data_IF_119017912053
#
_entry.id   IF_119017912053
#
_cell.length_a   1.000
_cell.length_b   1.000
_cell.length_c   1.000
_cell.angle_alpha   90.00
_cell.angle_beta   90.00
_cell.angle_gamma   90.00
#
_symmetry.space_group_name_H-M   'P 1'
#
loop_
_entity.id
_entity.type
_entity.pdbx_description
1 polymer ?
#
# COMPACT_ATOMS: atom_id res chain seq x y z
N UNK A 1 -15.47 -12.59 13.46
CA UNK A 1 -14.07 -12.26 12.82
C UNK A 1 -14.06 -11.31 11.97
N UNK A 2 -13.93 -9.96 11.46
CA UNK A 2 -14.12 -9.35 10.43
C UNK A 2 -13.18 -9.07 8.86
N UNK A 3 -11.61 -9.90 9.60
CA UNK A 3 -10.46 -10.35 8.96
C UNK A 3 -10.97 -11.64 7.71
N UNK A 4 -11.65 -12.39 7.94
CA UNK A 4 -12.46 -13.12 7.12
C UNK A 4 -13.69 -12.66 6.14
N UNK A 5 -13.37 -11.76 6.46
CA UNK A 5 -14.41 -11.28 5.11
C UNK A 5 -13.70 -10.68 3.96
N UNK A 6 -12.16 -10.41 4.24
CA UNK A 6 -10.76 -9.94 2.86
C UNK A 6 -11.28 -10.56 1.85
N UNK A 7 -10.96 -10.44 0.38
CA UNK A 7 -10.55 -11.25 -0.77
C UNK A 7 -11.98 -10.42 -1.76
N UNK A 8 -12.46 -9.50 -0.92
CA UNK A 8 -13.78 -9.00 -2.22
C UNK A 8 -14.16 -7.19 -1.43
N UNK A 9 -14.31 -6.28 -2.05
CA UNK A 9 -14.73 -5.19 -1.05
C UNK A 9 -15.76 -4.97 -0.19
N UNK A 10 -16.10 -4.24 0.75
CA UNK A 10 -16.48 -3.91 1.55
C UNK A 10 -17.10 -2.67 1.52
N UNK A 11 -18.78 -2.55 1.96
CA UNK A 11 -19.15 -1.53 2.23
C UNK A 11 -19.32 -1.16 3.67
N UNK A 12 -18.25 -0.64 4.39
CA UNK A 12 -18.85 -1.03 5.71
C UNK A 12 -19.30 0.65 6.74
N UNK A 13 -20.66 0.83 7.07
CA UNK A 13 -21.48 1.89 6.97
C UNK A 13 -21.74 1.95 9.14
N UNK A 14 -21.25 2.60 8.96
CA UNK A 14 -21.46 3.34 10.67
C UNK A 14 -22.79 4.47 10.72
N UNK A 15 -23.75 3.67 11.13
CA UNK A 15 -25.21 4.51 10.87
C UNK A 15 -25.41 4.81 12.39
N UNK A 16 -25.14 4.04 13.52
CA UNK A 16 -25.47 4.19 15.06
C UNK A 16 -27.09 3.69 14.83
N UNK A 17 -28.02 4.60 14.60
CA UNK A 17 -29.35 3.84 14.78
C UNK A 17 -30.06 3.67 13.71
N UNK A 18 -30.68 2.69 13.22
CA UNK A 18 -31.61 2.60 12.26
C UNK A 18 -33.17 3.28 13.00
N UNK A 19 -33.59 3.32 14.07
CA UNK A 19 -34.50 4.63 14.28
C UNK A 19 -34.50 5.79 13.94
N UNK A 20 -32.82 5.99 13.40
CA UNK A 20 -32.99 7.91 13.45
C UNK A 20 -33.30 7.74 11.31
N UNK A 21 -33.75 8.98 11.15
CA UNK A 21 -34.65 8.80 9.76
C UNK A 21 -33.28 8.81 8.62
N UNK A 22 -32.14 9.50 8.88
CA UNK A 22 -31.46 9.95 8.00
C UNK A 22 -30.83 8.07 7.77
N UNK A 23 -30.73 7.70 8.37
CA UNK A 23 -30.01 6.16 8.60
C UNK A 23 -31.09 5.30 7.93
N UNK A 24 -32.38 5.19 8.49
CA UNK A 24 -33.01 4.52 7.66
C UNK A 24 -33.27 4.77 6.03
N UNK A 25 -33.21 5.89 5.23
CA UNK A 25 -32.99 6.41 4.48
C UNK A 25 -32.16 5.73 3.70
N UNK A 26 -30.48 6.23 4.18
CA UNK A 26 -29.37 5.45 3.49
C UNK A 26 -29.61 4.27 3.77
N UNK A 27 -29.84 3.19 4.46
CA UNK A 27 -29.91 1.78 4.74
C UNK A 27 -31.00 1.28 3.33
N UNK A 28 -31.66 1.83 3.37
CA UNK A 28 -32.89 1.81 2.45
C UNK A 28 -32.53 2.54 0.58
N UNK A 29 -31.33 3.18 0.71
CA UNK A 29 -31.42 3.85 -0.33
C UNK A 29 -29.95 2.35 -0.99
N UNK A 30 -29.04 1.78 0.38
CA UNK A 30 -28.41 1.02 0.00
C UNK A 30 -28.97 -0.34 -0.76
N UNK A 31 -30.12 -0.69 0.04
CA UNK A 31 -30.91 -1.54 -0.13
C UNK A 31 -31.46 -2.09 -1.73
N UNK A 32 -31.66 -0.85 -2.59
CA UNK A 32 -31.93 -0.71 -3.76
C UNK A 32 -30.12 -1.15 -4.46
N UNK A 33 -29.55 -1.20 -4.12
CA UNK A 33 -28.78 -1.51 -5.03
C UNK A 33 -28.16 -3.11 -4.33
N UNK A 34 -29.10 -3.64 -3.71
CA UNK A 34 -28.64 -5.15 -3.47
C UNK A 34 -28.02 -6.03 -4.05
N UNK A 35 -28.06 -6.10 -5.46
CA UNK A 35 -27.93 -6.79 -6.52
C UNK A 35 -26.38 -6.66 -6.60
N UNK A 36 -25.97 -5.75 -6.29
CA UNK A 36 -24.03 -5.64 -6.48
C UNK A 36 -23.73 -6.38 -4.40
N UNK A 37 -24.40 -6.90 -3.71
CA UNK A 37 -24.08 -7.24 -2.54
C UNK A 37 -24.12 -8.99 -3.06
N UNK A 38 -22.90 -9.15 -3.67
CA UNK A 38 -23.21 -11.16 -3.58
C UNK A 38 -22.10 -11.71 -2.88
N UNK A 39 -21.63 -11.31 -2.11
CA UNK A 39 -20.57 -12.16 -0.89
C UNK A 39 -19.04 -12.80 -2.05
N UNK A 40 -19.07 -12.02 -3.29
CA UNK A 40 -17.91 -12.76 -4.30
C UNK A 40 -17.49 -11.25 -4.11
N UNK A 41 -17.64 -10.27 -5.22
CA UNK A 41 -17.52 -8.61 -5.06
C UNK A 41 -17.47 -7.79 -4.34
N UNK A 42 -18.90 -7.67 -3.50
CA UNK A 42 -19.02 -6.83 -2.55
C UNK A 42 -19.86 -7.44 -1.50
N UNK A 43 -19.76 -6.82 -0.11
CA UNK A 43 -20.22 -7.15 0.77
C UNK A 43 -20.46 -5.58 1.65
N UNK A 44 -21.88 -5.60 2.18
CA UNK A 44 -22.30 -4.56 2.82
C UNK A 44 -22.04 -4.91 4.79
N UNK A 45 -21.79 -4.41 4.79
CA UNK A 45 -21.73 -4.40 6.72
C UNK A 45 -22.16 -3.07 7.67
N UNK A 46 -23.51 -2.98 7.95
CA UNK A 46 -23.76 -1.66 8.65
C UNK A 46 -23.45 -1.95 10.17
N UNK A 47 -22.95 -1.01 10.88
CA UNK A 47 -22.91 -1.04 12.43
C UNK A 47 -23.54 -0.40 12.80
N UNK A 48 -24.10 -0.72 14.29
CA UNK A 48 -25.23 -0.18 14.52
C UNK A 48 -24.84 -0.20 16.36
N UNK A 49 -25.35 0.90 16.53
CA UNK A 49 -24.65 1.41 18.11
C UNK A 49 -26.01 1.20 19.30
N UNK A 50 -27.57 1.15 18.65
CA UNK A 50 -28.58 1.13 18.51
C UNK A 50 -29.70 -0.15 20.28
N UNK A 51 -29.19 -0.65 20.71
CA UNK A 51 -29.77 -2.29 21.19
C UNK A 51 -31.20 -2.30 21.13
N UNK A 52 -31.63 -1.43 20.52
CA UNK A 52 -33.47 -1.08 20.02
C UNK A 52 -33.33 -2.13 18.43
N UNK A 53 -32.05 -1.73 17.56
CA UNK A 53 -32.14 -2.13 16.33
C UNK A 53 -32.27 -3.54 15.94
N UNK A 54 -31.84 -4.19 17.51
CA UNK A 54 -31.73 -5.97 17.23
C UNK A 54 -32.96 -6.15 18.24
N UNK A 55 -33.33 -5.56 19.44
CA UNK A 55 -34.37 -5.94 19.91
C UNK A 55 -35.70 -6.17 19.34
N UNK A 56 -36.04 -5.26 18.36
CA UNK A 56 -37.01 -4.69 17.89
C UNK A 56 -36.92 -5.47 16.27
N UNK A 57 -35.68 -5.72 16.24
CA UNK A 57 -35.56 -6.32 14.43
C UNK A 57 -35.93 -5.52 13.31
N UNK A 58 -35.24 -3.88 13.54
CA UNK A 58 -35.10 -2.76 12.70
C UNK A 58 -34.46 -3.24 11.38
N UNK A 59 -33.38 -3.69 11.20
CA UNK A 59 -32.66 -4.14 10.24
C UNK A 59 -32.45 -5.61 10.63
N UNK A 60 -32.23 -6.56 9.60
CA UNK A 60 -31.56 -7.30 9.13
C UNK A 60 -31.10 -8.09 8.31
N UNK A 61 -30.22 -8.96 9.09
CA UNK A 61 -28.90 -9.68 7.61
C UNK A 61 -29.87 -9.98 6.31
N UNK A 62 -29.48 -10.07 4.92
CA UNK A 62 -29.65 -10.53 4.07
C UNK A 62 -28.80 -10.88 3.12
N UNK A 63 -28.62 -12.55 3.42
CA UNK A 63 -28.06 -13.08 2.46
C UNK A 63 -28.07 -13.50 1.05
N UNK A 64 -27.10 -13.73 0.15
CA UNK A 64 -25.46 -13.30 0.51
C UNK A 64 -25.52 -11.50 0.59
N UNK A 65 -24.35 -11.40 0.69
CA UNK A 65 -24.37 -10.02 0.64
C UNK A 65 -24.13 -8.83 1.56
N UNK A 66 -25.11 -9.17 2.41
CA UNK A 66 -25.67 -8.01 3.31
C UNK A 66 -25.76 -8.43 4.94
N UNK A 67 -24.87 -7.82 5.95
CA UNK A 67 -24.85 -8.44 7.43
C UNK A 67 -24.74 -6.66 8.52
N UNK A 68 -25.24 -6.81 9.25
CA UNK A 68 -25.29 -5.89 10.39
C UNK A 68 -24.48 -6.45 11.29
N UNK A 69 -23.74 -5.46 11.96
CA UNK A 69 -22.71 -5.67 13.33
C UNK A 69 -23.10 -4.82 14.62
N UNK A 70 -23.23 -5.49 15.24
CA UNK A 70 -23.67 -5.26 16.88
C UNK A 70 -22.38 -4.54 17.66
N UNK A 71 -22.01 -2.93 17.85
CA UNK A 71 -21.26 -2.37 19.04
C UNK A 71 -22.17 -1.49 19.85
N UNK A 72 -22.58 -2.00 20.48
CA UNK A 72 -23.49 -1.57 21.52
C UNK A 72 -22.23 -0.52 22.37
N UNK A 73 -21.37 -1.45 22.71
CA UNK A 73 -20.08 -0.34 23.71
C UNK A 73 -19.15 0.36 22.76
N UNK A 74 -19.70 0.66 21.57
CA UNK A 74 -18.92 1.24 20.64
C UNK A 74 -17.66 1.55 20.50
N UNK A 75 -17.05 0.50 20.79
CA UNK A 75 -15.25 0.31 20.61
C UNK A 75 -15.07 0.86 19.32
N UNK A 76 -15.55 -0.38 18.49
CA UNK A 76 -15.45 -0.55 17.02
C UNK A 76 -15.56 1.03 16.44
N UNK A 77 -16.83 1.19 16.83
CA UNK A 77 -16.86 2.85 16.28
C UNK A 77 -16.16 3.82 16.24
N UNK A 78 -15.50 4.28 17.74
CA UNK A 78 -14.45 4.89 18.32
C UNK A 78 -13.12 4.59 17.24
N UNK A 79 -12.55 3.38 17.52
CA UNK A 79 -11.26 2.92 16.44
C UNK A 79 -11.65 3.48 15.02
N UNK A 80 -12.61 3.22 14.82
CA UNK A 80 -13.12 4.20 13.28
C UNK A 80 -13.45 5.26 12.90
N UNK A 81 -13.00 6.26 13.91
CA UNK A 81 -13.84 7.67 14.14
C UNK A 81 -14.83 7.98 13.69
N UNK A 82 -16.05 6.91 14.02
CA UNK A 82 -17.38 7.67 14.00
C UNK A 82 -17.85 8.00 15.15
N UNK A 83 -16.92 7.98 16.16
CA UNK A 83 -17.00 8.65 17.50
C UNK A 83 -16.15 9.57 17.44
N UNK A 84 -16.25 11.16 17.44
CA UNK A 84 -15.00 12.59 17.90
C UNK A 84 -14.30 12.34 19.41
N UNK A 85 -13.51 13.31 19.48
CA UNK A 85 -12.69 13.30 20.90
C UNK A 85 -14.33 14.08 22.26
N UNK A 86 -15.35 14.44 21.56
CA UNK A 86 -16.53 14.70 22.40
C UNK A 86 -17.18 13.53 23.14
N UNK A 87 -16.94 12.41 22.39
CA UNK A 87 -17.95 11.73 22.04
C UNK A 87 -19.32 11.63 21.21
N UNK A 88 -19.36 12.65 20.55
CA UNK A 88 -20.40 12.74 19.80
C UNK A 88 -20.19 11.65 18.27
N UNK A 89 -21.64 10.93 17.89
CA UNK A 89 -21.30 9.52 17.14
C UNK A 89 -21.90 10.55 15.99
N UNK A 90 -20.81 10.77 14.49
CA UNK A 90 -20.91 10.84 13.66
C UNK A 90 -20.51 9.82 12.31
N UNK A 91 -21.69 9.46 11.65
CA UNK A 91 -21.94 8.24 10.67
C UNK A 91 -21.12 8.77 9.50
N UNK A 92 -20.29 7.54 8.89
CA UNK A 92 -19.76 7.94 7.88
C UNK A 92 -19.94 5.74 7.21
N UNK A 93 -19.46 6.30 6.28
CA UNK A 93 -19.85 4.90 4.98
C UNK A 93 -17.86 5.08 4.42
N UNK A 94 -17.38 4.11 4.60
CA UNK A 94 -16.04 3.23 4.01
C UNK A 94 -16.34 2.35 3.47
N UNK A 95 -15.58 2.52 1.77
CA UNK A 95 -15.14 1.31 1.16
C UNK A 95 -14.04 0.99 1.32
N UNK A 96 -13.84 -0.34 1.93
CA UNK A 96 -12.37 -0.73 1.35
C UNK A 96 -12.54 -1.83 0.46
N UNK A 97 -11.25 -2.25 0.05
CA UNK A 97 -10.59 -2.99 -0.79
C UNK A 97 -10.78 -4.47 -0.51
N UNK A 98 -9.91 -5.51 -1.25
CA UNK A 98 -10.13 -7.00 -0.73
C UNK A 98 -9.02 -7.39 -0.14
N UNK A 99 -8.12 -6.16 0.61
CA UNK A 99 -7.22 -6.49 1.79
C UNK A 99 -7.48 -5.61 2.81
N UNK A 100 -8.82 -4.89 3.07
CA UNK A 100 -9.43 -4.17 4.18
C UNK A 100 -8.92 -2.82 4.63
N UNK A 101 -7.75 -2.30 3.29
CA UNK A 101 -7.40 -1.17 3.51
C UNK A 101 -8.67 0.01 2.85
N UNK A 102 -8.76 0.94 3.50
CA UNK A 102 -10.00 1.87 3.44
C UNK A 102 -9.34 2.45 1.95
N UNK A 103 -10.00 2.70 0.87
CA UNK A 103 -10.26 3.63 -0.24
C UNK A 103 -11.04 4.21 -0.65
N UNK A 104 -12.04 4.25 0.02
CA UNK A 104 -13.02 5.25 0.14
C UNK A 104 -14.01 5.95 1.15
N UNK A 105 -14.33 7.43 1.59
CA UNK A 105 -14.43 7.46 2.84
C UNK A 105 -15.90 8.65 2.66
N UNK A 106 -17.03 8.31 2.95
CA UNK A 106 -18.07 8.89 2.66
C UNK A 106 -18.37 9.43 4.14
N UNK A 107 -18.47 11.08 4.70
CA UNK A 107 -19.09 11.66 5.78
C UNK A 107 -20.36 11.75 5.47
N UNK A 108 -21.31 11.09 6.12
CA UNK A 108 -22.61 11.97 6.19
C UNK A 108 -23.56 13.44 6.45
N UNK A 109 -23.14 13.80 5.04
CA UNK A 109 -23.74 15.73 5.40
C UNK A 109 -25.39 15.54 5.63
N UNK A 110 -25.17 16.46 7.00
CA UNK A 110 -26.98 16.70 8.02
C UNK A 110 -27.90 16.99 6.97
N UNK A 111 -27.72 17.57 5.76
CA UNK A 111 -29.02 18.11 5.11
C UNK A 111 -29.16 17.91 3.86
N UNK A 112 -28.15 16.88 3.49
CA UNK A 112 -28.02 16.71 1.82
C UNK A 112 -28.00 14.99 1.76
N UNK A 113 -28.43 14.33 0.61
CA UNK A 113 -28.62 12.63 -0.07
C UNK A 113 -27.06 12.76 -1.21
N UNK A 114 -26.66 14.15 -1.46
CA UNK A 114 -25.43 13.80 -2.05
C UNK A 114 -24.40 12.48 -2.07
N UNK A 115 -24.00 13.06 -0.24
CA UNK A 115 -23.43 11.42 0.28
C UNK A 115 -23.66 10.43 -0.08
N UNK A 116 -25.06 9.52 0.04
CA UNK A 116 -25.54 8.36 -0.17
C UNK A 116 -25.30 8.17 -2.20
N UNK A 117 -25.72 9.52 -3.27
CA UNK A 117 -25.59 9.03 -4.03
C UNK A 117 -23.97 9.14 -4.72
N UNK A 118 -22.89 9.79 -3.96
CA UNK A 118 -21.63 9.49 -4.34
C UNK A 118 -21.09 8.02 -3.82
N UNK A 119 -21.95 7.68 -2.77
CA UNK A 119 -21.49 6.42 -2.12
C UNK A 119 -22.10 5.60 -3.61
N UNK A 120 -23.22 5.63 -4.65
CA UNK A 120 -24.05 4.29 -4.96
C UNK A 120 -22.71 4.50 -6.34
N UNK A 121 -22.79 5.73 -6.99
CA UNK A 121 -21.62 5.29 -7.22
C UNK A 121 -20.45 5.04 -7.37
N UNK A 122 -20.01 5.51 -6.41
CA UNK A 122 -18.51 4.44 -6.11
C UNK A 122 -18.78 2.99 -5.83
N UNK A 123 -20.00 2.58 -5.16
CA UNK A 123 -20.55 0.90 -5.48
C UNK A 123 -20.52 0.66 -6.84
N UNK A 124 -20.78 1.06 -8.06
CA UNK A 124 -21.00 0.92 -9.03
C UNK A 124 -19.66 0.53 -10.33
N UNK A 125 -18.92 1.87 -9.49
CA UNK A 125 -17.51 1.74 -9.87
C UNK A 125 -16.44 0.50 -8.94
N UNK A 126 -17.34 -0.43 -8.57
CA UNK A 126 -16.02 -1.33 -8.00
C UNK A 126 -15.97 -2.39 -8.67
N UNK A 127 -14.66 -2.45 -9.22
CA UNK A 127 -13.91 -3.85 -9.97
C UNK A 127 -14.76 -5.52 -9.74
N UNK A 128 -15.22 -5.92 -10.86
CA UNK A 128 -15.57 -6.99 -10.66
C UNK A 128 -14.24 -8.39 -10.25
N UNK A 129 -14.33 -9.18 -9.88
CA UNK A 129 -13.71 -9.89 -9.41
C UNK A 129 -13.55 -10.89 -10.38
N UNK A 130 -11.88 -10.90 -10.92
CA UNK A 130 -11.44 -11.48 -11.99
C UNK A 130 -11.94 -13.08 -11.93
N UNK A 131 -12.15 -13.67 -13.44
CA UNK A 131 -11.90 -15.02 -13.35
C UNK A 131 -10.86 -15.68 -12.45
N UNK A 132 -10.80 -17.21 -12.16
CA UNK A 132 -10.39 -17.85 -11.83
C UNK A 132 -9.67 -18.72 -13.19
N UNK A 133 -8.33 -18.44 -12.66
CA UNK A 133 -7.27 -18.86 -13.27
C UNK A 133 -5.92 -19.52 -12.70
N UNK A 134 -5.75 -20.66 -13.50
CA UNK A 134 -4.44 -21.32 -13.08
C UNK A 134 -2.87 -20.25 -13.22
N UNK A 135 -2.53 -19.80 -11.62
CA UNK A 135 -1.28 -19.02 -11.64
C UNK A 135 -0.15 -19.47 -12.36
N UNK A 136 0.93 -18.65 -13.01
CA UNK A 136 1.74 -18.78 -14.13
C UNK A 136 3.12 -19.29 -13.10
N UNK A 137 4.17 -19.31 -13.03
CA UNK A 137 5.51 -19.26 -12.47
C UNK A 137 5.45 -17.61 -11.88
N UNK A 138 5.73 -17.08 -10.74
CA UNK A 138 5.58 -15.92 -10.53
C UNK A 138 6.80 -15.78 -9.44
N UNK A 139 7.69 -14.89 -9.44
CA UNK A 139 8.84 -14.42 -8.18
C UNK A 139 7.87 -13.83 -6.69
N UNK A 140 8.51 -14.89 -5.98
CA UNK A 140 8.07 -14.56 -4.47
C UNK A 140 8.36 -12.80 -4.38
N UNK A 141 7.18 -12.63 -4.54
CA UNK A 141 7.20 -10.79 -4.03
C UNK A 141 5.38 -10.19 -3.67
N UNK A 142 6.05 -9.37 -3.29
CA UNK A 142 4.47 -9.11 -2.42
C UNK A 142 4.55 -7.44 -3.44
N UNK A 143 2.84 -7.20 -3.96
CA UNK A 143 2.58 -5.98 -4.75
C UNK A 143 1.46 -5.28 -3.69
N UNK A 144 1.94 -3.88 -3.07
CA UNK A 144 1.22 -3.58 -2.62
C UNK A 144 1.12 -2.40 -2.84
N UNK A 145 -0.28 -1.68 -3.38
CA UNK A 145 -0.77 -0.48 -3.92
C UNK A 145 -0.85 0.47 -2.48
N UNK A 146 -1.16 1.76 -3.31
CA UNK A 146 -1.20 2.75 -2.33
C UNK A 146 -0.53 2.90 -0.93
N UNK A 147 0.81 2.98 -0.93
CA UNK A 147 1.65 3.08 0.35
C UNK A 147 1.98 4.32 0.23
N UNK A 148 1.90 5.20 -0.57
CA UNK A 148 2.27 6.54 -0.55
C UNK A 148 0.86 7.21 -1.08
N UNK A 149 0.60 8.30 -0.92
CA UNK A 149 -0.62 9.16 -1.61
C UNK A 149 0.00 9.97 -2.84
N UNK A 150 -0.37 9.94 -4.16
CA UNK A 150 0.30 10.98 -4.96
C UNK A 150 0.73 11.87 -4.72
N UNK A 151 0.27 12.84 -3.87
CA UNK A 151 0.70 14.18 -3.35
C UNK A 151 2.00 13.98 -2.65
N UNK A 152 2.21 13.03 -1.89
CA UNK A 152 3.59 12.68 -1.49
C UNK A 152 4.80 12.27 -2.75
N UNK A 153 3.81 11.28 -3.44
CA UNK A 153 4.49 10.82 -4.68
C UNK A 153 5.45 12.80 -5.36
N UNK A 154 4.57 12.89 -5.54
CA UNK A 154 4.85 14.30 -6.28
C UNK A 154 5.77 15.36 -5.34
N UNK A 155 5.75 15.47 -3.99
CA UNK A 155 6.68 16.31 -3.04
C UNK A 155 7.98 15.21 -3.31
N UNK A 156 8.28 14.01 -3.49
CA UNK A 156 9.40 13.64 -3.24
C UNK A 156 10.15 13.69 -4.70
N UNK A 157 9.49 13.40 -5.94
CA UNK A 157 9.87 13.74 -7.08
C UNK A 157 10.62 15.36 -7.05
N UNK A 158 9.91 16.43 -6.79
CA UNK A 158 9.97 17.92 -6.55
C UNK A 158 10.96 18.10 -5.90
N UNK A 159 11.14 17.29 -4.07
CA UNK A 159 12.55 17.23 -3.49
C UNK A 159 13.85 16.88 -4.69
N UNK A 160 13.75 15.94 -5.54
CA UNK A 160 15.15 15.26 -6.35
C UNK A 160 15.34 16.16 -7.27
N UNK A 161 14.40 16.97 -7.96
CA UNK A 161 14.27 18.38 -8.96
C UNK A 161 14.84 19.45 -8.14
N UNK A 162 14.46 19.76 -7.34
CA UNK A 162 15.35 21.07 -6.68
C UNK A 162 16.49 20.55 -5.96
N UNK A 163 16.81 19.36 -5.21
CA UNK A 163 18.01 19.40 -4.89
C UNK A 163 19.16 18.32 -5.74
N UNK A 164 18.61 18.55 -6.71
CA UNK A 164 19.44 17.44 -7.47
C UNK A 164 19.83 16.53 -7.42
N UNK A 165 20.26 15.34 -8.25
CA UNK A 165 20.78 14.17 -7.85
C UNK A 165 21.87 13.54 -8.35
N UNK A 166 22.90 12.58 -7.68
CA UNK A 166 24.55 12.56 -8.12
C UNK A 166 23.74 11.22 -8.36
N UNK A 167 25.31 10.13 -9.41
CA UNK A 167 25.29 9.68 -10.13
C UNK A 167 25.16 8.29 -9.06
N UNK A 168 24.55 7.26 -9.18
CA UNK A 168 24.54 6.21 -7.61
C UNK A 168 25.15 4.98 -8.07
N UNK A 169 26.48 4.85 -7.51
CA UNK A 169 27.21 3.44 -7.85
C UNK A 169 26.31 2.14 -7.18
N UNK A 170 27.15 0.98 -7.14
CA UNK A 170 26.53 -0.15 -6.66
C UNK A 170 27.88 -0.96 -5.70
N UNK A 171 27.48 -1.19 -4.70
CA UNK A 171 28.38 -2.24 -3.76
C UNK A 171 28.74 -3.70 -3.93
N UNK A 172 30.30 -3.23 -3.40
CA UNK A 172 30.96 -4.57 -4.61
C UNK A 172 32.48 -4.64 -3.47
N UNK A 173 32.82 -6.16 -2.92
CA UNK A 173 33.64 -6.18 -1.62
C UNK A 173 35.00 -6.78 -2.77
N UNK A 174 35.92 -6.08 -2.26
CA UNK A 174 37.47 -5.51 -2.76
C UNK A 174 38.51 -5.57 -1.60
N UNK A 175 39.11 -6.18 -1.74
CA UNK A 175 39.84 -6.74 -0.83
C UNK A 175 39.89 -6.98 0.83
N UNK A 176 38.46 -7.57 1.08
CA UNK A 176 37.72 -8.26 1.66
C UNK A 176 36.97 -6.73 2.73
N UNK A 177 36.99 -5.27 2.17
CA UNK A 177 36.44 -4.31 2.13
C UNK A 177 35.08 -3.78 0.97
N UNK A 178 33.71 -3.50 1.63
CA UNK A 178 32.84 -3.01 0.53
C UNK A 178 33.03 -1.85 0.31
N UNK A 179 33.14 -1.44 -1.10
CA UNK A 179 33.44 -0.13 -2.02
C UNK A 179 32.17 0.27 -2.78
N UNK A 180 31.73 1.43 -3.14
CA UNK A 180 30.80 2.17 -3.92
C UNK A 180 31.71 2.12 -5.38
N UNK A 181 31.09 1.44 -6.16
CA UNK A 181 31.30 1.66 -8.10
C UNK A 181 30.85 2.18 -8.68
N UNK A 182 31.27 2.41 -9.80
CA UNK A 182 30.68 3.48 -10.56
C UNK A 182 30.44 2.59 -11.67
N UNK A 183 29.60 2.34 -12.56
CA UNK A 183 30.07 1.48 -13.58
C UNK A 183 28.78 1.62 -14.59
N UNK A 184 28.63 2.88 -15.54
CA UNK A 184 27.04 2.79 -16.36
C UNK A 184 27.12 1.84 -17.09
N UNK A 185 27.43 0.93 -17.70
CA UNK A 185 27.22 -0.15 -18.41
C UNK A 185 26.19 -1.00 -17.29
N UNK A 186 26.57 -1.19 -16.12
CA UNK A 186 26.05 -2.31 -15.07
C UNK A 186 25.05 -1.52 -14.52
N UNK A 187 25.09 -0.16 -14.47
CA UNK A 187 23.99 0.92 -13.74
C UNK A 187 24.04 2.28 -14.09
N UNK A 188 22.73 2.23 -14.67
CA UNK A 188 22.39 4.12 -15.21
C UNK A 188 21.34 4.86 -14.18
N UNK A 189 21.44 5.58 -13.09
CA UNK A 189 20.75 5.36 -11.97
C UNK A 189 21.25 7.12 -11.38
N UNK A 190 20.29 7.77 -10.88
CA UNK A 190 20.96 9.09 -10.14
C UNK A 190 19.65 9.00 -8.35
N UNK A 191 20.51 9.34 -7.80
CA UNK A 191 19.86 9.04 -6.77
C UNK A 191 19.91 10.63 -5.64
N UNK A 192 18.94 11.38 -5.09
CA UNK A 192 18.87 12.02 -3.87
C UNK A 192 18.74 11.72 -2.96
N UNK A 193 19.50 11.53 -1.89
CA UNK A 193 19.55 11.68 -0.45
C UNK A 193 18.45 12.89 0.33
N UNK A 194 16.90 11.87 0.75
CA UNK A 194 16.30 12.82 1.51
C UNK A 194 16.85 13.59 3.10
N UNK A 195 17.00 14.69 2.97
CA UNK A 195 17.75 14.89 3.98
C UNK A 195 16.60 16.20 5.40
N UNK A 196 15.27 16.03 4.28
CA UNK A 196 14.46 16.94 5.25
C UNK A 196 13.68 16.03 6.13
N UNK A 197 14.11 16.17 7.49
CA UNK A 197 13.28 15.50 8.54
C UNK A 197 12.11 15.09 8.89
N UNK A 198 11.18 16.09 8.61
CA UNK A 198 9.64 16.15 8.22
C UNK A 198 9.68 15.37 7.05
N UNK A 199 9.69 15.23 5.88
CA UNK A 199 10.17 14.13 4.82
C UNK A 199 9.73 12.65 5.35
N UNK A 200 11.10 12.60 5.82
CA UNK A 200 11.21 11.25 6.21
C UNK A 200 10.25 10.67 7.14
N UNK A 201 10.07 11.37 8.37
CA UNK A 201 9.00 10.89 9.21
C UNK A 201 7.99 10.61 8.20
N UNK A 202 7.46 11.30 7.58
CA UNK A 202 6.45 10.85 6.64
C UNK A 202 6.18 10.00 5.88
N UNK A 203 7.44 9.61 4.75
CA UNK A 203 7.65 8.18 4.55
C UNK A 203 7.66 7.05 5.50
N UNK A 204 8.42 7.31 6.62
CA UNK A 204 8.40 6.79 7.70
C UNK A 204 7.38 6.14 8.36
N UNK A 205 5.79 7.19 8.40
CA UNK A 205 4.79 6.83 8.77
C UNK A 205 3.66 6.12 7.59
N UNK A 206 3.96 6.78 6.48
CA UNK A 206 3.58 5.77 5.65
C UNK A 206 3.80 4.27 5.64
N UNK A 207 5.11 3.92 5.56
CA UNK A 207 6.03 3.13 5.38
C UNK A 207 5.57 1.98 6.71
N UNK A 208 5.18 2.18 7.73
CA UNK A 208 5.06 1.99 9.15
C UNK A 208 3.65 1.58 8.94
N UNK A 209 2.74 2.66 8.99
CA UNK A 209 1.15 1.73 8.60
C UNK A 209 0.45 1.29 7.61
N UNK A 210 1.15 1.03 6.69
CA UNK A 210 0.51 0.90 5.20
C UNK A 210 1.82 -0.28 4.77
N UNK A 211 2.73 -0.49 5.07
CA UNK A 211 3.32 -1.77 4.39
C UNK A 211 3.79 -2.36 5.28
N UNK A 212 4.85 -1.96 6.64
CA UNK A 212 4.93 -3.00 6.91
C UNK A 212 3.91 -4.31 7.71
N UNK A 213 2.10 -3.74 7.93
CA UNK A 213 1.76 -4.74 8.13
C UNK A 213 1.32 -6.03 6.97
N UNK A 214 1.74 -5.22 5.67
CA UNK A 214 1.54 -6.38 4.97
C UNK A 214 2.65 -7.49 4.46
N UNK A 215 3.86 -6.78 4.86
CA UNK A 215 5.22 -7.47 5.03
C UNK A 215 4.99 -8.74 5.98
N UNK A 216 4.73 -8.34 7.18
CA UNK A 216 4.48 -8.84 8.29
C UNK A 216 2.94 -9.78 8.07
N UNK A 217 2.70 -9.78 7.28
CA UNK A 217 1.29 -10.66 7.05
C UNK A 217 1.52 -11.77 5.90
N UNK A 218 2.49 -11.40 4.64
CA UNK A 218 3.07 -12.27 3.64
C UNK A 218 4.16 -13.48 4.22
N UNK A 219 5.14 -12.18 4.68
CA UNK A 219 6.13 -13.16 4.31
C UNK A 219 6.58 -13.31 6.12
N UNK A 220 5.90 -12.95 7.33
CA UNK A 220 5.64 -13.27 8.32
C UNK A 220 7.36 -12.67 9.35
N UNK A 221 7.44 -12.00 8.84
CA UNK A 221 8.55 -11.01 9.20
C UNK A 221 8.48 -9.64 9.54
N UNK A 222 9.30 -9.18 10.58
CA UNK A 222 8.59 -7.95 11.24
C UNK A 222 10.18 -7.40 11.31
N UNK A 223 9.89 -6.00 10.42
CA UNK A 223 10.89 -5.26 9.75
C UNK A 223 11.06 -4.32 10.98
N UNK A 224 11.97 -3.97 11.70
CA UNK A 224 12.36 -3.03 12.83
C UNK A 224 13.30 -1.67 12.31
N UNK A 225 13.85 -1.80 10.94
CA UNK A 225 14.82 -0.75 10.63
C UNK A 225 14.45 -0.35 9.06
N UNK A 226 14.40 0.51 8.46
CA UNK A 226 14.78 1.12 7.61
C UNK A 226 16.02 1.63 7.23
N UNK A 227 16.77 1.34 6.40
CA UNK A 227 18.03 1.34 5.84
C UNK A 227 17.51 2.78 4.62
N UNK A 228 18.13 3.90 4.47
CA UNK A 228 18.50 5.05 3.58
C UNK A 228 16.89 5.59 2.89
N UNK A 229 16.52 6.56 2.87
CA UNK A 229 15.94 7.27 2.69
C UNK A 229 16.20 8.05 0.99
N UNK A 230 16.04 7.24 -0.26
CA UNK A 230 16.36 8.14 -1.61
C UNK A 230 15.25 8.62 -2.29
N UNK A 231 15.20 9.36 -3.28
CA UNK A 231 14.62 9.17 -4.55
C UNK A 231 15.50 8.89 -5.50
N UNK A 232 14.98 8.07 -5.97
CA UNK A 232 16.24 7.39 -7.61
C UNK A 232 15.06 8.23 -8.88
N UNK A 233 16.22 8.37 -9.60
CA UNK A 233 15.65 8.46 -11.16
C UNK A 233 16.58 7.75 -11.99
N UNK A 234 15.89 7.19 -13.16
CA UNK A 234 16.50 6.19 -14.34
C UNK A 234 15.68 7.14 -15.32
N UNK A 235 16.52 7.80 -16.16
CA UNK A 235 15.81 8.48 -17.18
C UNK A 235 16.21 7.61 -18.47
N UNK A 236 15.51 7.85 -19.45
CA UNK A 236 14.90 7.21 -20.44
C UNK A 236 16.03 8.00 -21.69
N UNK A 237 16.59 9.52 -21.64
CA UNK A 237 17.78 9.73 -22.59
C UNK A 237 18.94 8.87 -22.41
N UNK A 238 19.19 8.29 -21.01
CA UNK A 238 20.52 7.56 -20.47
C UNK A 238 20.36 5.94 -20.31
N UNK A 239 19.08 5.62 -21.13
CA UNK A 239 18.53 4.17 -21.19
C UNK A 239 18.50 3.34 -19.45
N UNK A 240 18.21 4.70 -18.55
CA UNK A 240 18.26 4.59 -17.32
C UNK A 240 18.39 2.72 -16.59
N UNK A 241 18.92 2.20 -15.74
CA UNK A 241 18.65 0.47 -15.70
C UNK A 241 19.56 -0.17 -14.38
N UNK A 242 19.45 -0.55 -14.14
CA UNK A 242 20.45 -1.27 -13.25
C UNK A 242 20.21 -2.98 -13.57
N UNK A 243 21.11 -3.69 -13.86
CA UNK A 243 21.47 -5.08 -14.44
C UNK A 243 21.62 -6.25 -13.34
N UNK A 244 21.68 -7.24 -13.40
CA UNK A 244 20.63 -8.27 -12.91
C UNK A 244 21.46 -8.26 -11.16
N UNK A 245 21.33 -8.22 -10.18
CA UNK A 245 22.12 -8.42 -8.95
C UNK A 245 21.32 -8.76 -7.73
N UNK A 246 21.85 -9.03 -6.72
CA UNK A 246 21.23 -8.77 -5.41
C UNK A 246 21.72 -8.02 -4.53
N UNK A 247 20.82 -7.90 -3.48
CA UNK A 247 20.89 -6.22 -2.67
C UNK A 247 22.04 -6.75 -1.37
N UNK A 248 21.97 -8.39 -0.87
CA UNK A 248 22.71 -8.31 0.22
C UNK A 248 24.30 -9.17 0.27
N UNK A 249 24.83 -9.31 -0.93
CA UNK A 249 26.06 -10.14 -1.49
C UNK A 249 27.33 -9.98 -0.94
N UNK A 250 27.23 -8.32 -0.36
CA UNK A 250 28.76 -7.79 0.47
C UNK A 250 28.58 -7.77 1.87
N UNK A 251 29.87 -7.38 2.50
CA UNK A 251 30.19 -7.61 3.77
C UNK A 251 29.13 -6.30 4.41
N UNK A 252 28.95 -5.35 3.66
CA UNK A 252 28.43 -3.98 4.50
C UNK A 252 26.69 -3.94 3.57
N UNK A 253 26.62 -4.88 2.85
CA UNK A 253 24.84 -5.13 2.66
C UNK A 253 24.38 -6.14 3.34
N UNK A 254 24.62 -7.26 4.05
CA UNK A 254 24.59 -8.59 4.35
C UNK A 254 23.39 -8.74 5.18
N UNK A 255 23.17 -7.46 6.16
CA UNK A 255 22.19 -7.34 6.96
C UNK A 255 20.83 -6.66 6.32
N UNK A 256 20.78 -6.77 5.12
CA UNK A 256 19.63 -6.40 4.24
C UNK A 256 18.72 -7.74 4.02
N UNK A 257 17.41 -7.47 4.04
CA UNK A 257 16.39 -8.11 4.00
C UNK A 257 15.52 -8.65 3.32
N UNK A 258 14.89 -7.40 2.99
CA UNK A 258 14.05 -6.97 1.71
C UNK A 258 14.43 -5.51 1.30
N UNK A 259 14.17 -5.79 -0.39
CA UNK A 259 14.23 -4.70 -1.06
C UNK A 259 12.97 -3.81 -1.12
N UNK A 260 12.78 -2.64 -1.22
CA UNK A 260 11.36 -1.85 -1.02
C UNK A 260 11.73 -1.04 -2.90
N UNK A 261 10.90 -1.44 -3.88
CA UNK A 261 10.79 -0.99 -4.87
C UNK A 261 9.41 0.38 -4.66
N UNK A 262 9.65 1.44 -4.05
CA UNK A 262 8.32 2.23 -4.49
C UNK A 262 7.98 3.42 -5.47
N UNK A 263 7.05 3.22 -6.67
CA UNK A 263 7.01 3.45 -8.03
C UNK A 263 6.69 5.31 -7.51
N UNK A 264 6.77 6.37 -7.93
CA UNK A 264 6.29 7.32 -7.98
C UNK A 264 5.64 8.04 -8.68
N UNK A 265 5.45 7.27 -10.39
CA UNK A 265 5.17 8.13 -11.05
C UNK A 265 4.89 6.93 -12.77
N UNK A 266 3.97 6.37 -12.48
CA UNK A 266 4.14 5.06 -12.82
C UNK A 266 2.80 5.68 -13.85
N UNK A 267 3.07 5.54 -15.11
CA UNK A 267 2.52 5.71 -16.69
C UNK A 267 3.00 7.09 -17.45
N UNK A 268 4.06 7.72 -16.10
CA UNK A 268 4.85 8.56 -16.87
C UNK A 268 6.03 8.57 -17.66
N UNK A 269 6.50 7.02 -17.73
CA UNK A 269 7.32 6.92 -18.53
C UNK A 269 7.58 5.55 -19.16
N UNK A 270 8.17 4.91 -19.96
CA UNK A 270 7.89 3.59 -20.74
C UNK A 270 9.17 2.80 -20.26
N UNK A 271 8.89 1.49 -20.56
CA UNK A 271 10.36 0.60 -19.92
C UNK A 271 10.21 0.58 -18.49
N UNK A 272 11.75 -0.03 -17.51
CA UNK A 272 11.84 0.32 -16.68
C UNK A 272 10.90 -0.61 -15.45
N UNK A 273 10.42 -1.62 -16.16
CA UNK A 273 10.33 -2.79 -15.21
C UNK A 273 11.41 -3.38 -14.18
N UNK A 274 10.81 -3.80 -13.19
CA UNK A 274 11.54 -4.83 -12.05
C UNK A 274 11.27 -6.29 -13.15
N UNK A 275 12.36 -7.10 -13.10
CA UNK A 275 12.34 -8.45 -13.62
C UNK A 275 13.22 -9.63 -12.59
N UNK A 276 12.88 -10.69 -12.48
CA UNK A 276 13.30 -11.55 -11.56
C UNK A 276 13.87 -12.96 -12.05
N UNK A 277 15.07 -12.84 -12.89
CA UNK A 277 15.14 -14.14 -14.11
C UNK A 277 15.66 -15.60 -13.57
N UNK A 278 15.66 -15.60 -12.57
CA UNK A 278 15.34 -16.96 -11.55
C UNK A 278 13.70 -17.29 -12.04
N UNK A 279 12.59 -16.66 -11.90
CA UNK A 279 11.47 -16.84 -12.20
C UNK A 279 10.75 -16.60 -13.72
N UNK A 280 12.03 -16.46 -14.32
CA UNK A 280 11.33 -16.56 -16.18
C UNK A 280 11.31 -15.11 -16.56
N UNK A 281 10.51 -14.18 -17.47
CA UNK A 281 10.89 -13.08 -18.16
C UNK A 281 9.44 -12.25 -17.85
N UNK A 282 8.46 -12.87 -16.56
CA UNK A 282 7.38 -12.14 -16.05
C UNK A 282 8.11 -10.82 -15.67
N UNK A 283 7.80 -9.14 -16.03
CA UNK A 283 7.82 -7.77 -16.00
C UNK A 283 7.04 -7.26 -14.72
N UNK A 284 7.78 -6.79 -13.90
CA UNK A 284 6.31 -6.59 -12.47
C UNK A 284 6.68 -4.89 -12.45
N UNK A 285 5.71 -4.25 -12.18
CA UNK A 285 5.53 -2.68 -12.01
C UNK A 285 4.41 -2.21 -11.10
N UNK A 286 4.05 -1.39 -10.18
CA UNK A 286 2.95 -1.00 -9.13
C UNK A 286 2.35 -0.02 -9.75
N UNK A 287 1.47 0.71 -9.48
CA UNK A 287 0.84 2.01 -9.79
C UNK A 287 1.31 2.94 -8.60
N UNK A 288 1.08 4.00 -9.48
CA UNK A 288 1.97 5.14 -8.54
C UNK A 288 1.58 5.27 -6.88
N UNK A 289 2.74 5.59 -6.31
CA UNK A 289 2.33 5.09 -4.60
C UNK A 289 2.32 3.61 -4.52
N UNK A 290 2.26 2.63 -5.03
CA UNK A 290 2.34 1.38 -4.96
C UNK A 290 3.92 0.91 -4.84
N UNK A 291 4.11 0.12 -4.24
CA UNK A 291 5.40 -1.03 -3.82
C UNK A 291 5.44 -2.30 -4.22
N UNK A 292 7.00 -2.66 -4.64
CA UNK A 292 7.15 -4.16 -4.76
C UNK A 292 7.99 -4.56 -4.11
N UNK A 293 7.77 -5.25 -2.97
CA UNK A 293 8.81 -5.74 -1.92
C UNK A 293 9.21 -7.44 -2.31
N UNK A 294 10.30 -7.11 -2.16
CA UNK A 294 11.13 -8.90 -2.69
C UNK A 294 12.13 -9.22 -1.52
N UNK A 295 12.77 -10.47 -1.15
CA UNK A 295 13.63 -10.31 -0.97
C UNK A 295 15.23 -10.07 -1.52
N UNK A 296 16.13 -9.40 -0.58
CA UNK A 296 17.28 -8.90 -1.25
C UNK A 296 18.21 -9.82 -1.81
N UNK A 297 18.39 -11.39 -1.39
CA UNK A 297 18.71 -12.61 -2.05
C UNK A 297 18.45 -12.72 -3.04
N UNK A 298 16.85 -12.13 -3.60
CA UNK A 298 17.01 -12.53 -5.47
C UNK A 298 17.10 -11.67 -6.23
N UNK A 299 17.41 -12.65 -7.61
CA UNK A 299 18.41 -12.51 -8.53
C UNK A 299 17.51 -11.14 -9.30
N UNK A 300 18.07 -9.73 -9.03
CA UNK A 300 16.44 -8.83 -9.64
C UNK A 300 17.58 -7.85 -10.91
N UNK A 301 16.36 -7.17 -11.63
CA UNK A 301 17.17 -5.55 -12.37
C UNK A 301 15.97 -5.06 -12.15
N UNK A 302 16.27 -3.55 -12.81
CA UNK A 302 15.19 -2.43 -13.59
C UNK A 302 16.10 -2.68 -14.44
N UNK A 303 15.10 -3.09 -15.74
CA UNK A 303 15.41 -2.76 -17.31
C UNK A 303 15.20 -1.53 -17.93
N UNK A 304 15.96 -1.44 -18.94
CA UNK A 304 16.12 0.00 -19.41
C UNK A 304 14.78 0.74 -19.48
N UNK A 305 14.77 1.88 -18.74
CA UNK A 305 13.68 3.03 -19.39
C UNK A 305 13.87 3.29 -20.59
N UNK A 306 12.72 3.56 -21.54
CA UNK A 306 12.86 3.75 -22.96
C UNK A 306 12.67 5.33 -22.92
N UNK A 307 11.37 5.78 -22.41
CA UNK A 307 11.08 7.17 -22.61
C UNK A 307 10.59 7.77 -21.20
N UNK A 308 10.83 9.15 -21.10
CA UNK A 308 10.63 9.71 -19.81
C UNK A 308 11.54 9.57 -18.61
N UNK A 309 11.15 10.21 -17.51
CA UNK A 309 11.77 9.97 -16.18
C UNK A 309 11.07 8.61 -14.79
N UNK A 310 12.15 7.90 -14.42
CA UNK A 310 11.15 6.71 -13.74
C UNK A 310 12.06 7.57 -12.54
N UNK A 311 11.04 7.66 -11.56
CA UNK A 311 11.14 7.80 -10.39
C UNK A 311 10.62 7.01 -9.18
N UNK A 312 11.59 6.48 -8.35
CA UNK A 312 11.18 5.32 -7.06
C UNK A 312 11.70 5.89 -5.70
N UNK A 313 11.06 5.75 -4.86
CA UNK A 313 11.66 5.50 -3.64
C UNK A 313 11.82 3.72 -3.08
N UNK A 314 13.51 4.20 -2.47
CA UNK A 314 14.38 2.56 -2.47
C UNK A 314 14.96 2.37 -1.44
N UNK A 315 14.02 2.12 -0.20
CA UNK A 315 14.49 1.40 1.07
C UNK A 315 15.04 0.43 1.38
N UNK A 316 15.89 -0.34 2.40
CA UNK A 316 15.74 -1.52 2.74
C UNK A 316 15.11 -2.08 4.37
N UNK A 317 14.53 -3.21 4.64
CA UNK A 317 13.94 -3.48 5.82
C UNK A 317 14.81 -4.33 5.79
N UNK A 318 15.06 -4.42 7.47
CA UNK A 318 15.56 -5.20 8.13
C UNK A 318 15.13 -4.91 10.01
N UNK A 319 15.66 -6.19 10.52
CA UNK A 319 14.97 -6.67 11.86
C UNK A 319 16.60 -6.19 12.56
N UNK A 320 15.82 -6.62 14.25
CA UNK A 320 17.13 -6.85 15.20
C UNK A 320 18.19 -7.72 14.75
N UNK A 321 18.40 -8.60 14.14
CA UNK A 321 19.29 -9.45 13.89
C UNK A 321 20.08 -8.94 12.77
N UNK A 322 19.71 -8.30 11.27
CA UNK A 322 20.28 -7.55 10.62
C UNK A 322 21.35 -6.53 11.13
N UNK A 323 20.38 -5.55 12.44
CA UNK A 323 21.00 -4.82 13.19
C UNK A 323 22.35 -5.49 13.11
N UNK A 324 22.58 -6.17 13.77
CA UNK A 324 23.77 -6.67 14.77
C UNK A 324 24.67 -7.07 13.59
N UNK A 325 24.19 -7.81 12.40
CA UNK A 325 25.50 -7.89 11.48
C UNK A 325 25.69 -6.76 10.73
N UNK A 326 25.04 -5.82 10.66
CA UNK A 326 25.84 -4.25 10.26
C UNK A 326 26.55 -4.04 11.29
N UNK A 327 26.35 -3.90 13.04
CA UNK A 327 27.30 -3.21 13.42
C UNK A 327 28.53 -4.17 13.58
N UNK A 328 28.19 -5.31 13.45
CA UNK A 328 29.45 -6.06 13.30
C UNK A 328 30.75 -5.90 12.58
N UNK A 329 29.84 -5.84 10.85
CA UNK A 329 30.87 -5.67 9.33
C UNK A 329 31.17 -4.01 9.86
N UNK A 330 30.50 -3.14 10.26
CA UNK A 330 31.06 -1.45 10.52
C UNK A 330 32.41 -1.74 11.87
N UNK A 331 32.01 -2.39 12.11
CA UNK A 331 33.61 -2.51 13.57
C UNK A 331 34.65 -3.68 12.91
N UNK A 332 34.83 -4.23 11.81
CA UNK A 332 35.33 -4.96 11.31
C UNK A 332 36.59 -4.55 10.07
#
# INVERSE_FOLDING_TARGET
>A
MFHMAAGRYIVLCFFGSAGEPRARTTILGLQSHRAHFDDVNLTFFGVSTDPLDEREVRIRDSLPGIRYLWDFDRSVSAVYGAIDSSGRYNNVTYILDPNLQVVATFPWLPDSDADLELLKDAIDAVPAAGSACVASLQAPILLTPRVFEPDLCSALIDYLERNGATDSGFMRDVNGKTIGMLDHDHKRRRDCEINDDALRELCRARIRDRLLPEVRKSFQFQATRIERYIVACYDGADKGHFRPHRDNTTKGTAHRRFAVSLFLNTGAYDGGFLRFPEYGAALYTAPTGGAVIFSCSLLHEATPVIKGRRYMFLPFLYDETGRRIRTENESS
#
